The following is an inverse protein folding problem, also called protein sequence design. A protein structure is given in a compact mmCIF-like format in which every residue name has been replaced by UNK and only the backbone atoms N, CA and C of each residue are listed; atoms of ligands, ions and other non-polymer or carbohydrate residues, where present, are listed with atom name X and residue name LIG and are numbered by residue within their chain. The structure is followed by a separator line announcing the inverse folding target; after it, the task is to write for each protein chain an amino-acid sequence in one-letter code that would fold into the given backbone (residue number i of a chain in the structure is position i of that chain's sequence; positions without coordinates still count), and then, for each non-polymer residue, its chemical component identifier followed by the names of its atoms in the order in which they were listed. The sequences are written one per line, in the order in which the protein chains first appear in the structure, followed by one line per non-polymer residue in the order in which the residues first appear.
data_IF_039978021248
#
_entry.id   IF_039978021248
#
_cell.length_a   1.000
_cell.length_b   1.000
_cell.length_c   1.000
_cell.angle_alpha   90.00
_cell.angle_beta   90.00
_cell.angle_gamma   90.00
#
_symmetry.space_group_name_H-M   'P 1'
#
loop_
_entity.id
_entity.type
_entity.pdbx_description
1 polymer ?
#
# COMPACT_ATOMS: atom_id res chain seq x y z
N UNK A 1 21.20 -11.02 -3.35
CA UNK A 1 20.48 -11.21 -4.68
C UNK A 1 19.16 -11.56 -4.11
N UNK A 2 17.92 -11.08 -4.47
CA UNK A 2 16.32 -10.94 -4.39
C UNK A 2 16.71 -12.44 -5.84
N UNK A 3 15.70 -13.64 -5.80
CA UNK A 3 15.57 -14.45 -6.64
C UNK A 3 13.70 -13.77 -7.47
N UNK A 4 13.56 -13.25 -8.51
CA UNK A 4 12.46 -12.89 -8.55
C UNK A 4 12.22 -14.02 -9.33
N UNK A 5 10.27 -14.13 -9.15
CA UNK A 5 9.74 -15.54 -10.15
C UNK A 5 8.35 -14.77 -10.14
N UNK A 6 8.33 -13.69 -11.99
CA UNK A 6 7.13 -12.93 -12.60
C UNK A 6 6.13 -14.75 -12.52
N UNK A 7 4.88 -14.11 -12.34
CA UNK A 7 3.90 -15.03 -12.38
C UNK A 7 2.55 -14.33 -13.31
N UNK A 8 2.64 -14.69 -14.37
CA UNK A 8 0.90 -14.35 -15.49
C UNK A 8 0.51 -14.93 -15.39
N UNK A 9 -1.31 -14.26 -14.62
CA UNK A 9 -2.16 -15.09 -14.56
C UNK A 9 -3.96 -14.50 -15.14
N UNK A 10 -4.10 -15.50 -16.10
CA UNK A 10 -5.07 -15.26 -16.75
C UNK A 10 -6.25 -15.23 -15.75
N UNK A 11 -7.18 -14.06 -14.90
CA UNK A 11 -8.04 -14.17 -14.49
C UNK A 11 -9.15 -14.28 -15.30
N UNK A 12 -10.20 -15.63 -15.01
CA UNK A 12 -11.83 -15.41 -15.51
C UNK A 12 -12.68 -14.38 -15.12
N UNK A 13 -13.33 -13.49 -16.18
CA UNK A 13 -14.06 -12.32 -15.72
C UNK A 13 -15.12 -12.31 -15.06
N UNK A 14 -15.81 -11.19 -14.20
CA UNK A 14 -17.15 -11.36 -13.54
C UNK A 14 -18.06 -11.06 -13.93
N UNK A 15 -19.13 -11.88 -13.96
CA UNK A 15 -20.23 -11.65 -14.74
C UNK A 15 -20.68 -10.29 -13.99
N UNK A 16 -20.57 -9.04 -14.81
CA UNK A 16 -21.83 -8.32 -15.36
C UNK A 16 -21.35 -7.41 -16.29
N UNK A 17 -22.54 -7.28 -17.37
CA UNK A 17 -22.58 -6.79 -18.40
C UNK A 17 -21.58 -5.55 -19.03
N UNK A 18 -20.42 -5.31 -19.31
CA UNK A 18 -19.75 -4.36 -20.34
C UNK A 18 -18.74 -4.91 -20.98
N UNK A 19 -17.95 -4.71 -22.02
CA UNK A 19 -17.15 -5.52 -23.18
C UNK A 19 -16.34 -5.82 -22.35
N UNK A 20 -16.03 -7.34 -22.67
CA UNK A 20 -14.80 -8.25 -22.85
C UNK A 20 -13.49 -7.30 -23.14
N UNK A 21 -12.80 -6.88 -21.84
CA UNK A 21 -11.57 -6.57 -21.66
C UNK A 21 -11.23 -7.59 -21.51
N UNK A 22 -9.69 -8.50 -21.43
CA UNK A 22 -9.09 -9.16 -21.12
C UNK A 22 -7.82 -8.62 -20.14
N UNK A 23 -8.25 -9.08 -18.71
CA UNK A 23 -7.17 -8.26 -17.76
C UNK A 23 -5.82 -8.86 -18.25
N UNK A 24 -4.93 -8.56 -18.80
CA UNK A 24 -3.46 -9.14 -17.96
C UNK A 24 -2.73 -8.61 -16.59
N UNK A 25 -2.73 -9.94 -16.15
CA UNK A 25 -2.22 -9.09 -14.48
C UNK A 25 -0.82 -9.88 -14.44
N UNK A 26 0.26 -9.01 -14.02
CA UNK A 26 1.45 -9.86 -13.59
C UNK A 26 1.55 -9.53 -12.06
N UNK A 27 2.27 -10.83 -11.17
CA UNK A 27 2.12 -10.72 -9.72
C UNK A 27 3.59 -11.24 -9.48
N UNK A 28 3.81 -10.24 -8.52
CA UNK A 28 5.46 -10.20 -7.98
C UNK A 28 5.43 -11.07 -6.47
N UNK A 29 5.91 -11.98 -6.52
CA UNK A 29 5.75 -13.20 -4.72
C UNK A 29 6.96 -13.12 -4.45
N UNK A 30 7.10 -13.00 -2.95
CA UNK A 30 7.90 -13.14 -2.34
C UNK A 30 7.81 -14.67 -1.36
N UNK A 31 8.46 -15.81 -1.97
CA UNK A 31 7.82 -16.99 -1.12
C UNK A 31 8.50 -17.42 -0.01
N UNK A 32 9.84 -17.34 -0.04
CA UNK A 32 11.18 -17.83 0.81
C UNK A 32 11.31 -16.89 1.76
N UNK A 33 11.41 -16.97 2.95
CA UNK A 33 11.06 -17.00 4.13
C UNK A 33 12.24 -15.78 3.96
N UNK A 34 13.67 -16.05 3.83
CA UNK A 34 15.32 -15.47 3.68
C UNK A 34 14.71 -14.18 3.23
N UNK A 35 14.46 -14.21 1.59
CA UNK A 35 13.63 -12.66 0.46
C UNK A 35 12.44 -12.15 1.57
N UNK A 36 11.52 -12.70 2.09
CA UNK A 36 10.90 -11.70 2.62
C UNK A 36 11.35 -10.99 4.26
N UNK A 37 12.73 -11.97 4.74
CA UNK A 37 13.11 -11.27 5.93
C UNK A 37 14.00 -10.01 5.06
N UNK A 38 14.56 -10.21 3.77
CA UNK A 38 15.18 -8.82 3.67
C UNK A 38 14.20 -7.91 2.97
N UNK A 39 13.19 -8.17 2.39
CA UNK A 39 11.86 -7.47 1.76
C UNK A 39 11.78 -6.23 3.16
N UNK A 40 11.22 -7.22 3.97
CA UNK A 40 10.88 -6.88 5.28
C UNK A 40 11.52 -5.95 6.04
N UNK A 41 12.84 -5.76 6.13
CA UNK A 41 13.62 -5.28 6.81
C UNK A 41 13.62 -3.57 5.96
N UNK A 42 13.88 -3.93 5.07
CA UNK A 42 13.54 -2.97 3.68
C UNK A 42 12.94 -1.84 4.01
N UNK A 43 11.51 -2.29 3.96
CA UNK A 43 10.25 -1.34 4.06
C UNK A 43 10.26 -1.01 5.80
N UNK A 44 10.38 -1.42 6.89
CA UNK A 44 10.37 -1.00 7.84
C UNK A 44 10.85 0.23 8.66
N UNK A 45 9.53 0.25 9.17
CA UNK A 45 9.77 2.07 9.81
C UNK A 45 9.48 2.96 8.73
N UNK A 46 10.27 2.86 7.23
CA UNK A 46 9.90 3.54 6.15
C UNK A 46 8.82 3.86 5.50
N UNK A 47 8.47 2.91 5.15
CA UNK A 47 6.48 2.64 4.40
C UNK A 47 5.53 1.76 4.76
N UNK A 48 5.75 1.12 6.21
CA UNK A 48 4.86 0.74 7.01
C UNK A 48 3.52 1.71 7.29
N UNK A 49 2.66 1.99 6.69
CA UNK A 49 1.51 2.65 6.90
C UNK A 49 0.88 2.11 8.66
N UNK A 50 0.59 2.69 9.45
CA UNK A 50 -0.37 2.04 11.13
C UNK A 50 -0.99 1.21 10.69
N UNK A 51 -1.95 0.95 9.87
CA UNK A 51 -2.63 -0.32 8.97
C UNK A 51 -1.71 -1.68 9.34
N UNK A 52 -0.72 -1.21 8.18
CA UNK A 52 0.06 -2.56 7.39
C UNK A 52 0.98 -3.07 8.94
N UNK A 53 1.53 -2.09 9.63
CA UNK A 53 2.71 -1.87 11.21
C UNK A 53 0.88 -3.22 11.99
N UNK A 54 0.36 -2.65 11.79
CA UNK A 54 -1.06 -3.32 13.04
C UNK A 54 -0.95 -4.68 12.70
N UNK A 55 -0.84 -4.68 10.99
CA UNK A 55 -1.16 -6.30 10.57
C UNK A 55 -0.38 -7.17 11.16
N UNK A 56 1.10 -6.45 10.80
CA UNK A 56 2.15 -7.41 11.38
C UNK A 56 2.37 -7.77 12.54
N UNK A 57 1.74 -7.01 13.17
CA UNK A 57 2.19 -7.10 14.84
C UNK A 57 0.91 -8.34 15.18
N UNK A 58 -0.23 -8.16 14.35
CA UNK A 58 -1.41 -8.94 14.56
C UNK A 58 -1.04 -10.58 14.42
N UNK A 59 -0.40 -10.37 13.27
CA UNK A 59 -0.28 -12.11 12.80
C UNK A 59 1.70 -12.51 13.30
N UNK A 60 1.90 -11.75 13.82
CA UNK A 60 3.20 -12.61 14.36
C UNK A 60 4.48 -11.98 13.38
N UNK A 61 4.42 -11.34 12.11
CA UNK A 61 5.55 -11.15 11.44
C UNK A 61 6.74 -11.17 11.83
N UNK A 62 6.76 -10.14 13.09
CA UNK A 62 8.37 -10.29 13.63
C UNK A 62 8.91 -11.07 14.12
N UNK A 63 7.93 -11.97 15.17
CA UNK A 63 8.85 -13.68 15.35
C UNK A 63 8.81 -14.57 14.36
N UNK A 64 7.86 -14.70 13.18
CA UNK A 64 8.35 -15.28 12.45
C UNK A 64 9.26 -15.15 11.21
N UNK A 65 10.03 -13.73 11.14
CA UNK A 65 10.70 -13.41 10.24
C UNK A 65 12.07 -13.33 11.03
N UNK A 66 11.86 -13.11 12.82
CA UNK A 66 12.70 -12.81 13.54
C UNK A 66 13.46 -11.52 13.25
N UNK A 67 12.67 -10.29 12.76
CA UNK A 67 12.93 -9.23 13.07
C UNK A 67 12.59 -8.12 13.95
N UNK A 68 13.46 -7.30 13.92
CA UNK A 68 12.59 -6.39 15.28
C UNK A 68 12.10 -5.22 14.17
N UNK A 69 10.53 -4.98 14.51
CA UNK A 69 9.52 -4.21 14.18
C UNK A 69 9.72 -3.00 14.54
N UNK A 70 9.63 -1.77 13.17
CA UNK A 70 9.99 -0.45 13.37
C UNK A 70 8.42 0.27 13.78
N UNK A 71 8.39 0.87 14.67
CA UNK A 71 7.27 2.04 14.50
C UNK A 71 7.02 2.68 12.96
N UNK A 72 5.96 2.95 12.09
CA UNK A 72 6.11 3.97 11.11
C UNK A 72 6.64 5.22 11.88
N UNK A 73 7.44 5.56 10.84
CA UNK A 73 8.76 6.91 10.89
C UNK A 73 7.22 8.07 10.36
N UNK A 74 7.24 9.10 10.87
CA UNK A 74 6.21 10.66 11.23
C UNK A 74 7.45 11.02 10.37
N UNK A 75 6.50 11.67 8.85
CA UNK A 75 7.43 12.58 7.80
C UNK A 75 6.69 13.22 7.05
N UNK A 76 6.91 14.51 6.67
CA UNK A 76 5.99 15.70 5.63
C UNK A 76 5.91 14.74 4.31
N UNK A 77 4.74 14.44 4.14
CA UNK A 77 4.13 13.53 3.19
C UNK A 77 4.76 14.53 1.64
N UNK A 78 4.10 15.37 1.63
CA UNK A 78 4.41 16.59 0.55
C UNK A 78 6.18 16.58 -0.15
N UNK A 79 6.83 15.87 1.15
CA UNK A 79 8.25 16.20 0.77
C UNK A 79 8.89 14.73 0.81
N UNK A 80 8.20 13.62 0.91
CA UNK A 80 8.58 12.54 1.18
C UNK A 80 8.02 11.70 -0.33
N UNK A 81 9.32 11.42 -1.04
CA UNK A 81 9.25 10.13 -2.30
C UNK A 81 8.42 9.27 -2.73
N UNK A 82 8.18 9.08 -1.09
CA UNK A 82 7.12 7.84 -0.93
C UNK A 82 5.57 8.51 -1.67
N UNK A 83 5.27 9.62 -1.64
CA UNK A 83 3.90 10.06 -1.86
C UNK A 83 3.84 9.83 -3.55
N UNK A 84 5.23 10.01 -4.14
CA UNK A 84 5.53 9.80 -5.54
C UNK A 84 4.74 8.30 -5.94
N UNK A 85 5.73 7.08 -5.48
CA UNK A 85 4.87 6.09 -5.53
C UNK A 85 3.33 5.31 -5.38
N UNK A 86 2.93 6.30 -4.45
CA UNK A 86 1.58 6.02 -3.44
C UNK A 86 0.57 6.63 -4.86
N UNK A 87 1.17 7.59 -5.32
CA UNK A 87 0.82 8.63 -6.55
C UNK A 87 0.45 7.62 -8.10
N UNK A 88 1.64 6.84 -7.98
CA UNK A 88 1.29 5.92 -9.26
C UNK A 88 0.87 4.77 -9.23
N UNK A 89 0.69 4.51 -8.21
CA UNK A 89 0.25 3.39 -8.03
C UNK A 89 -1.74 3.61 -7.61
N UNK A 90 -2.27 4.31 -6.67
CA UNK A 90 -3.52 4.81 -6.32
C UNK A 90 -3.59 6.22 -7.26
N UNK A 91 -2.84 7.12 -7.83
CA UNK A 91 -3.29 8.70 -8.03
C UNK A 91 -4.42 8.31 -9.50
N UNK A 92 -4.36 9.75 -9.38
CA UNK A 92 -5.22 9.54 -10.94
C UNK A 92 -5.50 11.12 -11.56
N UNK A 93 -4.87 11.38 -12.68
CA UNK A 93 -4.44 12.18 -13.54
C UNK A 93 -5.66 12.25 -14.52
N UNK A 94 -6.09 13.86 -14.35
CA UNK A 94 -7.06 13.83 -15.70
C UNK A 94 -6.66 14.97 -16.37
N UNK A 95 -6.72 14.82 -17.76
CA UNK A 95 -7.08 16.58 -18.58
C UNK A 95 -7.85 16.21 -19.82
N UNK A 96 -8.66 17.36 -19.73
CA UNK A 96 -10.35 17.22 -20.74
C UNK A 96 -10.70 18.82 -21.31
N UNK A 97 -11.36 19.28 -22.01
CA UNK A 97 -11.61 19.88 -22.00
C UNK A 97 -13.44 20.06 -21.24
N UNK A 98 -13.38 21.75 -20.20
CA UNK A 98 -14.45 21.85 -20.03
C UNK A 98 -15.63 22.72 -20.41
N UNK A 99 -16.31 22.57 -20.98
CA UNK A 99 -16.65 23.41 -22.48
C UNK A 99 -15.71 23.70 -23.62
N UNK A 100 -16.12 23.89 -24.90
CA UNK A 100 -15.35 23.62 -25.66
C UNK A 100 -14.01 24.85 -25.97
N UNK A 101 -13.59 25.27 -24.63
CA UNK A 101 -13.21 26.55 -24.75
C UNK A 101 -11.81 25.89 -23.97
N UNK A 102 -11.95 25.78 -22.48
CA UNK A 102 -11.35 25.79 -21.33
C UNK A 102 -10.96 24.34 -20.97
N UNK A 103 -9.16 24.30 -21.02
CA UNK A 103 -8.71 23.00 -20.65
C UNK A 103 -8.64 22.65 -18.81
N UNK A 104 -9.20 21.93 -18.70
CA UNK A 104 -9.38 21.04 -17.34
C UNK A 104 -8.34 20.18 -16.66
N UNK A 105 -7.57 20.52 -16.01
CA UNK A 105 -6.45 19.50 -15.63
C UNK A 105 -6.79 19.04 -13.98
N UNK A 106 -7.22 17.58 -13.55
CA UNK A 106 -7.49 17.55 -11.99
C UNK A 106 -6.23 16.44 -11.77
N UNK A 107 -5.97 16.52 -10.46
CA UNK A 107 -5.47 15.17 -9.80
C UNK A 107 -6.22 15.07 -8.07
N UNK A 108 -6.33 13.81 -8.18
CA UNK A 108 -7.07 12.63 -7.57
C UNK A 108 -5.94 11.80 -6.52
N UNK A 109 -6.62 11.66 -5.68
CA UNK A 109 -5.71 10.50 -4.75
C UNK A 109 -7.18 9.84 -3.82
N UNK A 110 -7.48 8.58 -4.03
CA UNK A 110 -8.27 7.84 -3.28
C UNK A 110 -7.99 6.88 -2.82
N UNK A 111 -8.37 6.77 -1.33
CA UNK A 111 -7.84 5.82 -0.13
C UNK A 111 -9.65 5.59 0.05
N UNK A 112 -9.88 4.41 0.60
CA UNK A 112 -10.88 3.53 1.40
C UNK A 112 -10.62 3.92 2.89
N UNK A 113 -9.40 4.78 3.43
CA UNK A 113 -9.65 5.20 4.82
C UNK A 113 -8.41 6.44 4.95
N UNK A 114 -9.08 7.37 5.41
CA UNK A 114 -8.05 9.09 5.35
C UNK A 114 -7.17 8.43 6.06
N UNK A 115 -6.75 7.86 7.53
CA UNK A 115 -5.65 7.27 7.82
C UNK A 115 -4.53 6.89 7.27
N UNK A 116 -3.93 6.74 5.81
CA UNK A 116 -2.56 7.30 5.30
C UNK A 116 -1.41 6.97 6.60
N UNK A 117 -1.48 7.88 6.75
CA UNK A 117 -0.30 8.73 7.49
C UNK A 117 -0.07 9.24 9.22
N UNK A 118 -1.68 9.47 9.45
CA UNK A 118 -1.49 9.55 11.24
C UNK A 118 -2.66 8.48 11.71
N UNK A 119 -1.68 8.21 12.72
CA UNK A 119 -2.52 7.24 13.75
C UNK A 119 -3.53 8.53 14.81
N UNK A 120 -4.64 8.03 14.37
CA UNK A 120 -5.49 9.01 15.01
C UNK A 120 -5.29 8.79 16.81
N UNK A 121 -5.36 9.96 17.53
CA UNK A 121 -5.43 9.96 18.83
C UNK A 121 -5.99 8.82 19.49
N UNK A 122 -6.16 8.00 20.28
CA UNK A 122 -6.47 7.12 21.04
C UNK A 122 -8.30 7.75 21.47
N UNK A 123 -9.02 7.40 20.68
CA UNK A 123 -11.01 7.56 21.13
C UNK A 123 -10.64 6.69 22.37
N UNK A 124 -10.98 7.00 23.55
CA UNK A 124 -10.84 6.24 24.95
C UNK A 124 -11.44 4.93 24.80
N UNK A 125 -12.50 4.66 23.77
CA UNK A 125 -12.86 3.02 23.45
C UNK A 125 -12.02 2.02 22.74
N UNK A 126 -10.77 2.28 22.77
CA UNK A 126 -9.79 1.32 21.86
C UNK A 126 -9.38 0.25 23.30
N UNK A 127 -9.65 -1.03 23.29
CA UNK A 127 -9.20 -2.24 24.32
C UNK A 127 -7.96 -1.85 24.52
N UNK A 128 -8.00 -1.04 25.82
CA UNK A 128 -6.65 -0.56 26.37
C UNK A 128 -5.94 -2.19 26.63
N UNK A 129 -5.13 -3.15 25.66
CA UNK A 129 -4.35 -4.40 25.89
C UNK A 129 -3.21 -4.30 25.81
N UNK A 130 -2.28 -3.75 26.46
CA UNK A 130 -1.58 -4.31 27.23
C UNK A 130 -0.54 -5.02 26.23
N UNK A 131 0.82 -4.42 25.88
CA UNK A 131 1.85 -5.66 25.21
C UNK A 131 2.98 -4.87 25.86
N UNK A 132 3.56 -5.44 27.33
CA UNK A 132 4.68 -5.82 27.83
C UNK A 132 5.70 -6.53 26.45
#
# INVERSE_FOLDING_TARGET
MLIMKMITTRRPPRPAGRTKKELTVVKWNIMKESEQRIFTNYINGKLLTYKRYDQYYKYNFDKKLNILLMKPMEFNVLLNPWLMGFTDADGYFYSGLSNKLTIVMKYELSQKESYILVRPAPRGDWPQRRYY
#
